data_IF_390455587764
#
_entry.id   IF_390455587764
#
_cell.length_a   1.000
_cell.length_b   1.000
_cell.length_c   1.000
_cell.angle_alpha   90.00
_cell.angle_beta   90.00
_cell.angle_gamma   90.00
#
_symmetry.space_group_name_H-M   'P 1'
#
loop_
_entity.id
_entity.type
_entity.pdbx_description
1 polymer ?
#
# COMPACT_ATOMS: atom_id res chain seq x y z
N UNK A 1 1.72 -16.06 -29.13
CA UNK A 1 2.95 -16.12 -30.17
C UNK A 1 2.54 -14.62 -31.06
N UNK A 2 3.45 -13.44 -30.39
CA UNK A 2 4.31 -12.88 -30.60
C UNK A 2 4.53 -11.96 -31.47
N UNK A 3 3.97 -10.73 -31.34
CA UNK A 3 4.27 -9.10 -32.26
C UNK A 3 5.27 -8.71 -31.48
N UNK A 4 6.67 -8.83 -32.33
CA UNK A 4 7.88 -8.45 -31.85
C UNK A 4 8.36 -7.29 -31.86
N UNK A 5 6.84 -6.79 -31.40
CA UNK A 5 7.23 -5.20 -30.84
C UNK A 5 8.03 -4.78 -29.23
N UNK A 6 8.59 -4.13 -28.70
CA UNK A 6 8.81 -4.21 -27.14
C UNK A 6 7.35 -3.61 -26.73
N UNK A 7 6.54 -4.49 -25.94
CA UNK A 7 5.69 -4.06 -24.96
C UNK A 7 5.81 -2.29 -24.45
N UNK A 8 4.83 -1.66 -25.09
CA UNK A 8 4.92 -0.59 -24.08
C UNK A 8 5.00 -0.60 -22.87
N UNK A 9 6.09 0.63 -21.93
CA UNK A 9 6.20 0.68 -20.46
C UNK A 9 4.49 0.70 -20.07
N UNK A 10 3.48 1.15 -20.32
CA UNK A 10 2.54 0.45 -20.05
C UNK A 10 1.67 -0.73 -19.72
N UNK A 11 2.10 -1.50 -21.07
CA UNK A 11 2.11 -2.80 -21.15
C UNK A 11 3.09 -3.43 -20.29
N UNK A 12 3.78 -3.27 -19.84
CA UNK A 12 4.93 -3.48 -18.54
C UNK A 12 4.41 -3.52 -17.16
N UNK A 13 3.19 -2.30 -16.86
CA UNK A 13 3.46 -1.70 -15.81
C UNK A 13 2.05 -2.64 -15.74
N UNK A 14 1.17 -2.73 -16.59
CA UNK A 14 -0.12 -3.67 -16.59
C UNK A 14 0.36 -5.40 -16.04
N UNK A 15 1.36 -5.87 -16.50
CA UNK A 15 1.88 -7.36 -16.03
C UNK A 15 2.68 -6.87 -15.19
N UNK A 16 3.40 -6.24 -14.44
CA UNK A 16 3.70 -6.31 -13.28
C UNK A 16 2.86 -5.71 -12.18
N UNK A 17 1.59 -4.67 -12.58
CA UNK A 17 0.75 -5.19 -11.49
C UNK A 17 -0.11 -6.31 -11.52
N UNK A 18 -0.18 -7.00 -12.44
CA UNK A 18 -0.64 -8.53 -11.94
C UNK A 18 -0.07 -9.38 -11.46
N UNK A 19 1.71 -9.34 -11.56
CA UNK A 19 1.83 -10.55 -10.76
C UNK A 19 2.52 -9.40 -9.26
N UNK A 20 2.60 -8.30 -8.83
CA UNK A 20 2.39 -7.87 -7.45
C UNK A 20 1.30 -7.33 -6.89
N UNK A 21 0.09 -7.61 -7.62
CA UNK A 21 -1.15 -7.77 -6.50
C UNK A 21 -1.09 -9.16 -5.72
N UNK A 22 -1.67 -8.41 -4.39
CA UNK A 22 -1.67 -10.14 -3.37
C UNK A 22 -2.59 -11.13 -4.43
N UNK A 23 -1.85 -12.73 -4.10
CA UNK A 23 -2.45 -13.68 -4.38
C UNK A 23 -4.20 -13.79 -3.36
N UNK A 24 -4.31 -15.24 -3.94
CA UNK A 24 -5.41 -15.94 -3.07
C UNK A 24 -5.18 -15.67 -1.11
N UNK A 25 -4.38 -16.44 -1.11
CA UNK A 25 -3.25 -16.72 0.28
C UNK A 25 -2.95 -15.37 0.69
N UNK A 26 -2.57 -14.62 0.10
CA UNK A 26 -2.42 -13.25 0.44
C UNK A 26 -3.34 -12.55 1.02
N UNK A 27 -4.04 -12.72 0.64
CA UNK A 27 -5.75 -11.66 0.93
C UNK A 27 -5.90 -12.37 2.07
N UNK A 28 -6.15 -13.61 2.19
CA UNK A 28 -6.26 -14.22 2.97
C UNK A 28 -5.49 -14.19 4.09
N UNK A 29 -4.14 -14.46 4.08
CA UNK A 29 -3.43 -14.13 5.42
C UNK A 29 -3.63 -12.88 6.06
N UNK A 30 -4.04 -11.84 4.78
CA UNK A 30 -4.12 -10.49 5.64
C UNK A 30 -5.45 -10.47 6.01
N UNK A 31 -6.53 -11.20 5.92
CA UNK A 31 -7.98 -11.31 6.43
C UNK A 31 -7.59 -12.17 7.81
N UNK A 32 -6.52 -12.95 7.99
CA UNK A 32 -6.54 -13.82 9.63
C UNK A 32 -5.70 -12.63 10.50
N UNK A 33 -5.03 -11.91 10.08
CA UNK A 33 -4.57 -10.44 10.52
C UNK A 33 -5.16 -9.68 11.44
N UNK A 34 -6.35 -8.87 10.28
CA UNK A 34 -7.18 -8.47 10.67
C UNK A 34 -8.25 -9.08 11.73
N UNK A 35 -8.13 -10.12 11.61
CA UNK A 35 -8.79 -11.21 12.92
C UNK A 35 -8.07 -11.22 14.35
N UNK A 36 -6.75 -11.34 13.81
CA UNK A 36 -6.30 -11.69 15.33
C UNK A 36 -6.08 -10.19 15.95
N UNK A 37 -5.52 -9.21 15.37
CA UNK A 37 -5.95 -7.93 16.04
C UNK A 37 -7.04 -7.20 16.09
N UNK A 38 -8.28 -7.75 15.55
CA UNK A 38 -9.79 -8.22 16.36
C UNK A 38 -9.95 -8.68 17.84
N UNK A 39 -9.23 -9.55 17.68
CA UNK A 39 -9.45 -10.76 19.44
C UNK A 39 -8.36 -10.16 20.09
N UNK A 40 -7.34 -9.29 19.78
CA UNK A 40 -6.47 -8.68 20.79
C UNK A 40 -7.37 -7.52 21.00
N UNK A 41 -8.60 -6.77 20.36
CA UNK A 41 -9.03 -5.56 20.82
C UNK A 41 -10.03 -6.42 21.57
N UNK A 42 -10.86 -7.16 21.30
CA UNK A 42 -11.57 -7.73 22.06
C UNK A 42 -11.65 -8.31 23.31
N UNK A 43 -10.46 -8.56 23.36
CA UNK A 43 -10.15 -8.62 24.56
C UNK A 43 -9.84 -7.37 25.98
N UNK A 44 -9.98 -6.30 25.36
CA UNK A 44 -9.63 -5.15 26.34
C UNK A 44 -11.39 -4.58 25.93
N UNK A 45 -11.76 -4.73 24.46
CA UNK A 45 -13.44 -4.33 24.96
C UNK A 45 -14.23 -4.93 23.95
N UNK A 46 -14.83 -6.14 24.85
CA UNK A 46 -15.99 -6.93 23.93
C UNK A 46 -16.56 -6.57 22.59
N UNK A 47 -16.87 -5.80 22.46
CA UNK A 47 -17.76 -5.50 21.40
C UNK A 47 -16.48 -4.83 20.40
N UNK A 48 -15.72 -4.40 20.53
CA UNK A 48 -14.66 -4.09 19.41
C UNK A 48 -15.12 -5.31 18.23
N UNK A 49 -14.91 -4.12 16.52
CA UNK A 49 -14.79 -4.59 15.62
C UNK A 49 -13.61 -3.68 14.82
N UNK A 50 -12.64 -4.58 13.70
CA UNK A 50 -11.78 -4.56 13.35
C UNK A 50 -11.72 -4.20 11.64
N UNK A 51 -11.96 -3.11 10.78
CA UNK A 51 -12.21 -2.98 9.46
C UNK A 51 -11.17 -2.34 8.82
N UNK A 52 -10.73 -2.97 7.35
CA UNK A 52 -9.69 -2.26 6.92
C UNK A 52 -9.78 -0.94 5.84
N UNK A 53 -8.94 -0.21 6.57
CA UNK A 53 -9.12 1.47 5.67
C UNK A 53 -8.34 1.84 4.58
N UNK A 54 -8.43 3.30 4.00
CA UNK A 54 -7.54 3.74 3.04
C UNK A 54 -6.94 3.10 2.13
N UNK A 55 -4.94 2.78 1.90
CA UNK A 55 -4.83 1.88 0.37
C UNK A 55 -4.95 0.64 0.68
N UNK A 56 -5.55 0.12 1.47
CA UNK A 56 -5.28 -1.52 1.75
C UNK A 56 -6.39 -2.10 1.37
N UNK A 57 -7.63 -0.47 0.81
CA UNK A 57 -9.05 -1.24 0.69
C UNK A 57 -8.79 -0.63 -0.79
N UNK A 58 -7.98 -0.48 -1.71
CA UNK A 58 -7.83 0.24 -2.82
C UNK A 58 -7.39 -0.99 -4.33
N UNK A 59 -7.82 -0.08 -5.08
CA UNK A 59 -7.03 -1.56 -6.53
C UNK A 59 -5.53 -1.15 -6.60
N UNK A 60 -4.70 -0.33 -5.83
CA UNK A 60 -3.14 -0.25 -5.55
C UNK A 60 -2.81 -0.86 -4.57
N UNK A 61 -3.42 -1.97 -3.92
CA UNK A 61 -2.74 -2.61 -3.07
C UNK A 61 -1.92 -3.49 -3.62
N UNK A 62 -0.25 -3.93 -3.19
CA UNK A 62 0.27 -4.98 -3.77
C UNK A 62 0.86 -5.59 -2.51
N UNK A 63 1.79 -6.85 -2.91
CA UNK A 63 2.13 -8.13 -1.83
C UNK A 63 3.01 -7.22 -0.44
N UNK A 64 3.36 -5.95 -0.71
CA UNK A 64 4.03 -5.73 0.35
C UNK A 64 3.44 -4.15 1.12
N UNK A 65 2.44 -4.07 0.32
CA UNK A 65 1.60 -3.40 1.04
C UNK A 65 1.07 -3.40 2.56
N UNK A 66 1.59 -2.15 3.63
CA UNK A 66 1.38 -2.26 4.94
C UNK A 66 -0.55 -2.66 4.91
N UNK A 67 -0.53 -2.98 6.44
CA UNK A 67 -2.73 -2.75 6.62
C UNK A 67 -2.82 -1.78 7.22
N UNK A 68 -4.01 -0.82 6.60
CA UNK A 68 -4.28 0.33 7.39
C UNK A 68 -5.63 -0.24 8.02
N UNK A 69 -5.54 -0.38 9.71
CA UNK A 69 -6.96 -0.69 10.27
C UNK A 69 -7.06 0.02 11.10
N UNK A 70 -8.55 0.08 11.50
CA UNK A 70 -9.94 0.93 12.21
C UNK A 70 -10.16 0.08 13.21
N UNK A 71 -9.90 0.08 14.70
CA UNK A 71 -10.72 -0.48 15.94
C UNK A 71 -11.52 0.61 15.87
N UNK A 72 -12.58 -0.18 16.18
CA UNK A 72 -14.15 0.44 16.92
C UNK A 72 -14.43 -0.16 17.80
N UNK A 73 -14.23 0.79 19.49
CA UNK A 73 -14.70 -0.27 20.55
C UNK A 73 -16.17 -0.96 20.86
N UNK A 74 -16.88 0.06 20.20
CA UNK A 74 -18.17 -0.64 20.56
C UNK A 74 -18.79 -0.51 21.72
N UNK A 75 -18.55 0.06 22.79
CA UNK A 75 -18.39 0.04 24.06
C UNK A 75 -19.64 1.06 24.83
N UNK A 76 -20.70 0.70 25.67
CA UNK A 76 -21.20 1.85 26.11
C UNK A 76 -20.72 2.54 27.06
N UNK A 77 -20.16 4.18 26.51
CA UNK A 77 -19.54 4.79 27.69
C UNK A 77 -18.42 4.33 28.43
N UNK A 78 -17.00 4.64 28.00
CA UNK A 78 -16.50 5.24 28.49
C UNK A 78 -15.40 6.25 27.51
N UNK A 79 -15.32 8.08 27.13
CA UNK A 79 -14.65 8.52 26.44
C UNK A 79 -13.06 8.28 26.78
N UNK A 80 -13.00 6.87 26.04
CA UNK A 80 -11.14 6.95 25.80
C UNK A 80 -10.86 7.56 25.09
N UNK A 81 -9.84 8.20 25.20
CA UNK A 81 -8.81 9.31 24.17
C UNK A 81 -8.60 8.43 23.19
N UNK A 82 -8.32 8.87 21.82
CA UNK A 82 -7.99 7.85 21.04
C UNK A 82 -5.86 8.05 21.34
N UNK A 83 -5.36 8.42 22.35
CA UNK A 83 -4.36 8.17 22.76
C UNK A 83 -4.11 7.15 23.71
N UNK A 84 -5.21 6.67 24.28
CA UNK A 84 -5.37 5.62 25.82
C UNK A 84 -5.91 4.27 25.03
N UNK A 85 -6.73 4.75 24.13
CA UNK A 85 -7.35 2.98 23.18
C UNK A 85 -5.73 2.86 22.73
N UNK A 86 -4.84 3.51 21.83
CA UNK A 86 -3.57 3.15 21.10
C UNK A 86 -2.80 2.32 22.39
N UNK A 87 -2.75 3.10 23.63
CA UNK A 87 -1.78 2.85 25.02
C UNK A 87 -2.12 0.76 25.32
N UNK A 88 -3.73 0.82 25.43
CA UNK A 88 -4.76 -0.64 25.83
C UNK A 88 -4.19 -1.23 24.92
N UNK A 89 -4.46 -1.11 23.65
CA UNK A 89 -4.37 -1.90 22.53
C UNK A 89 -3.37 -2.13 22.24
N UNK A 90 -2.14 -1.61 22.22
CA UNK A 90 -0.89 -1.63 22.18
C UNK A 90 -0.36 -2.86 23.83
N UNK A 91 -0.59 -2.86 24.66
CA UNK A 91 -0.45 -3.73 25.77
C UNK A 91 -1.11 -4.73 25.44
N UNK A 92 -2.49 -5.07 25.27
CA UNK A 92 -3.16 -6.42 24.35
C UNK A 92 -2.61 -6.88 23.59
N UNK A 93 -1.85 -6.21 22.45
CA UNK A 93 -1.31 -6.76 21.28
C UNK A 93 0.04 -7.23 22.19
N UNK A 94 0.89 -6.73 22.72
CA UNK A 94 2.35 -6.87 23.08
C UNK A 94 2.16 -8.43 24.04
N UNK A 95 0.65 -8.51 25.09
CA UNK A 95 0.85 -9.96 25.40
C UNK A 95 0.11 -11.08 24.40
N UNK A 96 0.24 -10.52 23.54
CA UNK A 96 0.33 -11.52 21.85
C UNK A 96 1.54 -11.21 21.38
N UNK A 97 2.63 -11.49 22.25
CA UNK A 97 4.10 -11.59 21.29
C UNK A 97 4.16 -13.01 20.16
N UNK A 98 3.60 -13.87 20.49
CA UNK A 98 3.88 -14.68 19.61
C UNK A 98 3.25 -14.66 18.53
N UNK A 99 2.11 -13.88 18.41
CA UNK A 99 1.83 -13.32 17.24
C UNK A 99 2.24 -12.53 16.61
N UNK A 100 2.25 -11.60 17.61
CA UNK A 100 2.65 -9.78 17.01
C UNK A 100 4.75 -9.79 17.31
N UNK A 101 5.09 -8.46 16.44
CA UNK A 101 6.32 -8.27 16.47
C UNK A 101 6.26 -7.15 16.73
N UNK A 102 7.29 -6.27 17.06
CA UNK A 102 7.54 -4.75 16.97
C UNK A 102 6.54 -3.67 17.04
N UNK A 103 5.42 -4.34 18.08
CA UNK A 103 4.37 -3.62 18.60
C UNK A 103 4.93 -1.81 19.00
N UNK A 104 4.86 -0.90 18.76
CA UNK A 104 5.09 0.05 18.97
C UNK A 104 3.60 0.91 19.04
N UNK A 105 3.26 1.93 20.15
CA UNK A 105 2.33 2.56 20.14
C UNK A 105 2.91 4.29 20.48
N UNK A 106 2.10 5.46 18.96
CA UNK A 106 2.39 6.24 19.15
C UNK A 106 0.92 7.45 19.40
N UNK A 107 0.92 7.45 20.87
CA UNK A 107 0.04 8.26 21.25
C UNK A 107 -0.17 9.58 20.96
N UNK A 108 1.06 10.39 20.86
CA UNK A 108 1.29 11.41 20.40
C UNK A 108 1.27 12.16 19.15
N UNK A 109 1.07 10.94 18.10
CA UNK A 109 1.05 11.47 16.98
C UNK A 109 0.21 12.62 16.32
N UNK A 110 -0.23 13.09 15.26
CA UNK A 110 -1.35 13.83 14.95
C UNK A 110 -2.40 12.88 14.40
N UNK A 111 -2.42 11.54 14.22
CA UNK A 111 -3.43 10.37 14.42
C UNK A 111 -2.37 9.63 15.38
N UNK A 112 -3.44 9.23 16.82
CA UNK A 112 -2.57 8.18 17.39
C UNK A 112 -2.90 7.00 16.88
N UNK A 113 -1.98 5.89 16.77
CA UNK A 113 -1.30 4.65 16.36
C UNK A 113 -1.21 3.78 16.58
N UNK A 114 -1.24 2.30 16.82
CA UNK A 114 -0.54 1.04 17.30
C UNK A 114 -0.10 1.30 15.86
N UNK A 115 1.84 0.99 15.73
CA UNK A 115 2.24 0.41 14.52
C UNK A 115 2.41 -0.87 14.73
N UNK A 116 2.46 -2.61 14.18
CA UNK A 116 2.54 -3.71 14.79
C UNK A 116 3.45 -4.14 12.96
N UNK A 117 3.47 -6.00 13.54
CA UNK A 117 4.12 -6.93 12.17
C UNK A 117 4.07 -7.94 12.98
N UNK A 118 2.62 -8.67 12.19
CA UNK A 118 2.45 -9.83 12.19
C UNK A 118 3.66 -11.04 12.04
N UNK A 119 3.58 -11.82 12.93
CA UNK A 119 5.23 -12.77 12.90
C UNK A 119 4.93 -13.67 11.65
N UNK A 120 3.63 -14.39 11.61
CA UNK A 120 3.94 -15.04 10.19
C UNK A 120 3.96 -14.67 9.13
N UNK A 121 3.06 -13.87 8.61
CA UNK A 121 3.19 -13.12 7.14
C UNK A 121 4.00 -12.32 7.00
N UNK A 122 4.82 -11.28 7.82
CA UNK A 122 5.71 -10.12 7.74
C UNK A 122 4.81 -9.03 7.76
N UNK A 123 3.38 -9.06 7.51
CA UNK A 123 2.38 -8.03 7.53
C UNK A 123 2.89 -6.75 8.18
N UNK A 124 2.91 -5.84 7.99
CA UNK A 124 2.98 -4.96 9.14
C UNK A 124 1.28 -4.14 8.68
N UNK A 125 1.28 -3.99 9.84
CA UNK A 125 -0.21 -2.72 10.19
C UNK A 125 -0.12 -1.75 10.79
N UNK A 126 -0.95 -0.29 10.42
CA UNK A 126 -1.17 0.19 11.11
C UNK A 126 -2.41 0.88 11.67
N UNK A 127 -2.71 0.43 13.15
CA UNK A 127 -3.99 0.48 13.74
C UNK A 127 -4.06 1.97 14.29
N UNK A 128 -5.47 2.79 13.72
CA UNK A 128 -6.10 3.92 14.30
C UNK A 128 -7.55 3.47 15.14
N UNK A 129 -7.90 4.29 16.03
CA UNK A 129 -9.01 4.73 16.31
C UNK A 129 -10.40 5.50 15.91
N UNK A 130 -9.32 6.73 14.61
CA UNK A 130 -10.24 7.47 14.12
C UNK A 130 -11.87 7.22 13.32
N UNK A 131 -12.47 8.06 14.01
CA UNK A 131 -13.74 7.75 12.86
C UNK A 131 -13.25 8.97 11.66
N UNK A 132 -13.16 8.45 10.63
CA UNK A 132 -12.90 9.30 9.31
C UNK A 132 -13.61 10.04 8.72
N UNK A 133 -14.03 10.82 9.41
CA UNK A 133 -14.97 12.10 9.11
C UNK A 133 -14.04 12.77 8.20
N UNK A 134 -12.78 12.21 8.04
CA UNK A 134 -11.76 13.03 6.70
C UNK A 134 -12.06 12.23 5.48
N UNK A 135 -12.52 13.25 4.34
CA UNK A 135 -12.95 12.83 3.24
C UNK A 135 -12.39 11.57 2.44
N UNK A 136 -13.01 10.65 1.85
CA UNK A 136 -12.62 9.31 1.17
C UNK A 136 -11.60 10.33 0.35
N UNK A 137 -10.72 10.81 -0.27
CA UNK A 137 -9.68 11.28 -0.95
C UNK A 137 -10.50 11.25 -2.45
N UNK A 138 -11.41 12.35 -2.59
CA UNK A 138 -12.14 13.02 -3.67
C UNK A 138 -12.22 11.96 -4.78
N UNK A 139 -13.04 11.30 -4.98
CA UNK A 139 -12.29 9.17 -5.64
C UNK A 139 -11.72 10.09 -6.93
N UNK A 140 -10.46 9.56 -6.90
CA UNK A 140 -9.59 9.80 -8.14
C UNK A 140 -10.24 9.57 -8.95
N UNK A 141 -10.56 10.05 -10.35
CA UNK A 141 -11.18 9.30 -11.36
C UNK A 141 -11.20 8.09 -11.51
N UNK A 142 -11.73 7.31 -11.78
CA UNK A 142 -12.17 5.34 -12.10
C UNK A 142 -11.01 5.85 -13.51
N UNK A 143 -10.17 6.04 -13.63
CA UNK A 143 -9.40 5.82 -14.66
C UNK A 143 -8.28 4.14 -14.25
N UNK A 144 -9.13 3.56 -15.23
CA UNK A 144 -8.44 2.00 -15.42
C UNK A 144 -7.18 1.73 -14.96
N UNK A 145 -6.18 2.46 -15.29
CA UNK A 145 -4.77 2.33 -15.37
C UNK A 145 -3.92 3.10 -13.80
N UNK A 146 -5.26 3.85 -13.30
CA UNK A 146 -4.82 4.20 -11.84
C UNK A 146 -4.01 2.73 -10.98
N UNK A 147 -5.06 2.27 -10.93
CA UNK A 147 -4.52 0.65 -10.15
C UNK A 147 -3.14 0.11 -10.05
N UNK A 148 -2.74 -0.05 -11.49
CA UNK A 148 -1.46 -0.36 -11.99
C UNK A 148 -0.27 0.52 -11.91
N UNK A 149 -0.52 1.68 -12.31
CA UNK A 149 0.35 2.73 -12.11
C UNK A 149 0.64 2.77 -10.42
N UNK A 150 -0.15 2.57 -10.21
CA UNK A 150 0.21 3.38 -8.50
C UNK A 150 1.40 1.68 -7.70
N UNK A 151 0.49 0.67 -8.51
CA UNK A 151 1.39 -0.33 -7.72
C UNK A 151 2.91 -0.28 -8.09
N UNK A 152 2.92 -0.20 -9.67
CA UNK A 152 4.42 0.18 -9.95
C UNK A 152 5.14 1.14 -9.14
N UNK A 153 4.85 2.80 -9.13
CA UNK A 153 5.51 3.68 -8.53
C UNK A 153 5.24 3.09 -7.03
N UNK A 154 4.36 2.67 -6.18
CA UNK A 154 4.93 2.09 -5.28
C UNK A 154 6.13 1.10 -4.83
N UNK A 155 6.20 0.26 -5.91
CA UNK A 155 7.99 0.05 -5.99
C UNK A 155 8.86 0.47 -6.37
N UNK A 156 8.91 0.97 -7.56
CA UNK A 156 9.87 2.74 -7.73
C UNK A 156 10.51 3.11 -6.48
N UNK A 157 9.20 4.00 -5.95
CA UNK A 157 9.87 4.66 -4.61
C UNK A 157 10.37 3.91 -3.37
N UNK A 158 9.80 2.84 -3.51
CA UNK A 158 10.25 1.83 -2.25
C UNK A 158 11.92 1.21 -2.34
N UNK A 159 12.11 1.08 -3.60
CA UNK A 159 13.31 0.83 -4.34
C UNK A 159 14.68 1.64 -4.29
N UNK A 160 13.91 3.15 -3.57
CA UNK A 160 14.66 4.23 -3.66
C UNK A 160 14.84 5.03 -2.42
N UNK A 161 14.03 4.31 -1.32
CA UNK A 161 13.52 4.66 0.24
C UNK A 161 13.33 6.05 0.16
N UNK A 162 11.83 6.28 -0.72
CA UNK A 162 11.26 6.94 -1.02
C UNK A 162 9.68 7.06 -0.68
N UNK A 163 9.46 5.89 -0.58
CA UNK A 163 7.78 5.28 0.02
C UNK A 163 7.42 6.45 0.97
N UNK A 164 8.25 6.90 1.82
CA UNK A 164 7.69 7.45 3.19
C UNK A 164 7.70 8.65 3.36
N UNK A 165 6.95 9.61 3.79
CA UNK A 165 6.82 11.09 3.92
C UNK A 165 7.80 11.38 4.76
N UNK A 166 8.00 10.81 6.05
CA UNK A 166 8.67 11.26 7.34
C UNK A 166 10.49 10.86 6.76
N UNK A 167 10.65 10.48 5.74
CA UNK A 167 12.26 10.11 5.27
C UNK A 167 12.51 11.25 4.20
N UNK A 168 11.75 11.86 3.74
CA UNK A 168 11.24 13.07 2.79
C UNK A 168 11.04 12.47 1.40
N UNK A 169 10.55 11.31 1.37
CA UNK A 169 9.81 10.80 0.25
C UNK A 169 8.43 11.40 0.01
N UNK A 170 7.54 10.26 -1.09
CA UNK A 170 6.28 10.33 -1.59
C UNK A 170 5.55 9.49 -0.36
N UNK A 171 4.91 9.74 0.17
CA UNK A 171 3.94 8.73 0.43
C UNK A 171 2.29 8.35 -0.49
N UNK A 172 1.49 7.11 -0.51
CA UNK A 172 0.74 7.16 -1.20
C UNK A 172 -0.43 8.32 -1.58
N UNK A 173 -0.71 8.36 -0.38
CA UNK A 173 -1.31 9.59 -0.83
C UNK A 173 -1.51 10.43 -1.72
N UNK A 174 -0.17 11.33 -1.51
CA UNK A 174 0.44 12.30 -2.61
C UNK A 174 0.59 11.65 -4.14
N UNK A 175 1.32 10.65 -3.86
CA UNK A 175 1.41 10.12 -5.18
C UNK A 175 0.13 9.78 -5.97
N UNK A 176 -0.91 9.04 -5.69
CA UNK A 176 -2.41 9.23 -6.25
C UNK A 176 -2.60 10.27 -6.43
N UNK A 177 -2.40 11.27 -5.75
CA UNK A 177 -3.45 12.82 -6.36
C UNK A 177 -2.44 13.14 -7.25
N UNK A 178 -1.37 13.34 -6.78
CA UNK A 178 -0.32 13.38 -8.55
C UNK A 178 -0.47 12.93 -10.00
N UNK A 179 -0.91 11.61 -9.70
CA UNK A 179 -0.97 10.28 -10.77
C UNK A 179 -2.42 10.81 -11.32
N UNK A 180 -3.72 11.22 -10.27
CA UNK A 180 -4.95 11.14 -9.98
C UNK A 180 -4.99 13.04 -11.09
N UNK A 181 -4.15 13.36 -11.33
CA UNK A 181 -3.92 14.35 -11.83
C UNK A 181 -3.06 15.04 -13.08
N UNK A 182 -2.41 13.92 -13.10
CA UNK A 182 -1.53 13.49 -14.72
C UNK A 182 -2.95 12.46 -15.44
N UNK A 183 -3.14 11.65 -14.54
CA UNK A 183 -4.51 11.16 -15.33
C UNK A 183 -5.87 11.66 -15.98
N UNK A 184 -6.20 13.23 -15.32
CA UNK A 184 -6.89 13.72 -16.08
C UNK A 184 -6.68 14.38 -17.00
N UNK A 185 -5.39 14.53 -17.45
CA UNK A 185 -4.58 15.13 -18.64
C UNK A 185 -3.13 14.59 -19.27
N UNK A 186 -3.41 13.39 -19.68
CA UNK A 186 -2.58 12.38 -20.19
C UNK A 186 -2.14 12.93 -21.54
N UNK A 187 -0.73 12.75 -21.70
CA UNK A 187 0.16 12.99 -23.17
C UNK A 187 0.04 12.37 -23.74
N UNK A 188 -1.18 12.53 -25.34
CA UNK A 188 -1.36 10.96 -25.65
C UNK A 188 -0.06 11.03 -26.59
N UNK A 189 0.88 11.05 -27.03
CA UNK A 189 2.37 11.14 -27.56
C UNK A 189 2.86 9.96 -26.50
N UNK A 190 3.20 10.37 -25.36
CA UNK A 190 4.20 9.77 -24.46
C UNK A 190 3.89 8.18 -23.71
N UNK A 191 2.77 8.02 -23.27
CA UNK A 191 2.01 7.24 -22.74
C UNK A 191 1.94 7.33 -21.43
N UNK A 192 1.26 6.59 -20.29
CA UNK A 192 0.87 6.80 -19.18
C UNK A 192 2.24 7.24 -18.48
N UNK A 193 2.63 6.02 -17.91
CA UNK A 193 3.81 6.16 -17.34
C UNK A 193 4.97 6.82 -17.70
N UNK A 194 5.52 7.01 -18.61
CA UNK A 194 6.47 8.29 -19.08
C UNK A 194 5.92 9.47 -18.59
N UNK A 195 4.83 9.35 -19.44
CA UNK A 195 4.19 11.21 -19.26
C UNK A 195 4.22 11.44 -17.77
N UNK A 196 3.84 10.66 -17.05
CA UNK A 196 3.69 10.89 -15.57
C UNK A 196 5.20 11.27 -14.60
N UNK A 197 6.37 10.72 -15.33
CA UNK A 197 7.32 10.62 -15.13
C UNK A 197 7.91 11.85 -15.26
N UNK A 198 7.29 12.12 -16.58
CA UNK A 198 7.86 13.95 -16.96
C UNK A 198 7.21 14.86 -16.67
N UNK A 199 6.17 15.11 -16.46
CA UNK A 199 5.66 16.21 -15.71
C UNK A 199 6.18 16.21 -14.35
N UNK A 200 6.40 14.92 -13.87
CA UNK A 200 6.19 15.00 -12.06
C UNK A 200 7.88 15.35 -12.01
N UNK A 201 8.46 14.86 -12.80
CA UNK A 201 10.09 15.39 -12.94
C UNK A 201 10.38 16.58 -13.48
N UNK A 202 9.40 17.50 -13.78
CA UNK A 202 8.83 18.92 -14.34
C UNK A 202 9.73 19.21 -15.45
N UNK A 203 10.44 17.84 -16.71
CA UNK A 203 10.57 17.74 -17.63
C UNK A 203 9.42 18.44 -18.67
N UNK A 204 8.18 18.38 -18.64
CA UNK A 204 7.60 19.00 -19.16
C UNK A 204 6.25 19.91 -18.81
N UNK A 205 6.80 20.84 -18.66
CA UNK A 205 5.99 21.63 -17.57
C UNK A 205 4.99 21.25 -16.40
N UNK A 206 5.18 22.13 -15.43
CA UNK A 206 4.40 22.13 -14.11
C UNK A 206 5.55 21.06 -13.50
N UNK A 207 5.21 20.47 -12.05
CA UNK A 207 6.24 19.72 -11.54
C UNK A 207 5.95 19.19 -10.41
N UNK A 208 6.68 18.54 -9.67
CA UNK A 208 6.12 18.12 -8.11
C UNK A 208 5.36 19.02 -7.29
N UNK A 209 5.94 20.32 -7.10
CA UNK A 209 5.47 21.44 -6.43
C UNK A 209 4.12 22.01 -6.60
N UNK A 210 4.16 21.98 -8.06
CA UNK A 210 2.82 22.77 -8.90
C UNK A 210 1.79 21.70 -8.76
N UNK A 211 2.02 20.79 -9.06
CA UNK A 211 1.14 19.32 -9.12
C UNK A 211 0.29 19.23 -7.89
N UNK A 212 1.40 19.48 -6.60
CA UNK A 212 0.58 19.35 -5.43
C UNK A 212 -0.04 20.68 -4.87
N UNK A 213 -0.14 21.99 -5.08
CA UNK A 213 -0.38 22.97 -4.92
C UNK A 213 -1.56 23.56 -5.51
N UNK A 214 -2.29 23.27 -7.05
CA UNK A 214 -3.04 22.80 -7.75
C UNK A 214 -4.25 21.70 -6.52
N UNK A 215 -3.90 21.29 -6.11
CA UNK A 215 -4.45 20.07 -4.99
C UNK A 215 -4.88 20.64 -3.52
N UNK A 216 -4.34 21.95 -3.40
CA UNK A 216 -4.99 22.33 -2.23
C UNK A 216 -3.73 21.47 -1.08
N UNK A 217 -2.86 20.88 -1.74
CA UNK A 217 -1.46 19.62 -0.40
C UNK A 217 -0.64 20.18 -0.30
N UNK A 218 -0.21 20.77 0.88
CA UNK A 218 1.35 20.77 1.20
C UNK A 218 2.62 19.79 0.91
N UNK A 219 3.42 20.77 0.72
CA UNK A 219 4.80 19.44 0.07
C UNK A 219 5.47 19.24 1.52
N UNK A 220 5.50 20.23 2.47
CA UNK A 220 5.84 19.49 3.68
C UNK A 220 6.39 18.02 4.06
N UNK A 221 7.76 18.29 4.62
CA UNK A 221 8.46 16.83 4.67
C UNK A 221 8.79 16.14 3.40
N UNK A 222 8.47 16.58 2.08
CA UNK A 222 9.16 15.93 0.72
C UNK A 222 10.36 16.55 0.57
N UNK A 223 11.38 15.88 0.31
CA UNK A 223 12.58 16.41 -0.24
C UNK A 223 12.48 16.05 -1.82
N UNK A 224 11.76 17.46 -2.35
CA UNK A 224 11.45 17.81 -3.67
C UNK A 224 12.71 16.90 -5.13
N UNK A 225 13.90 17.74 -4.30
CA UNK A 225 15.30 17.28 -5.21
C UNK A 225 15.54 15.91 -4.98
N UNK A 226 15.41 15.15 -4.43
CA UNK A 226 15.53 13.79 -4.32
C UNK A 226 14.72 12.92 -5.01
N UNK A 227 13.34 13.22 -4.75
CA UNK A 227 12.07 13.04 -5.61
C UNK A 227 12.50 12.84 -7.11
N UNK A 228 12.75 13.99 -6.94
CA UNK A 228 12.80 15.00 -8.74
C UNK A 228 14.09 13.98 -9.80
N UNK A 229 15.24 13.88 -8.88
CA UNK A 229 16.49 13.10 -9.38
C UNK A 229 16.14 11.69 -9.74
N UNK A 230 15.28 10.94 -8.36
CA UNK A 230 14.86 9.56 -8.71
C UNK A 230 14.02 9.36 -9.57
N UNK A 231 13.08 10.01 -10.64
CA UNK A 231 11.96 9.87 -11.48
C UNK A 231 12.57 10.30 -12.77
N UNK A 232 13.70 11.17 -12.32
CA UNK A 232 14.33 11.56 -13.66
C UNK A 232 15.67 10.41 -14.10
N UNK A 233 16.10 9.72 -12.82
CA UNK A 233 16.88 8.88 -13.47
C UNK A 233 16.29 7.37 -14.01
N UNK A 234 15.06 6.96 -13.55
CA UNK A 234 14.26 5.83 -13.95
C UNK A 234 14.00 5.96 -15.37
N UNK A 235 13.63 7.81 -15.78
CA UNK A 235 13.12 7.61 -17.02
C UNK A 235 14.58 7.50 -18.35
N UNK A 236 15.79 6.92 -17.36
CA UNK A 236 16.95 7.02 -18.47
C UNK A 236 16.89 5.31 -18.98
N UNK A 237 16.01 4.69 -18.58
CA UNK A 237 15.44 2.96 -19.03
C UNK A 237 14.37 3.05 -19.88
N UNK A 238 14.74 2.47 -21.24
CA UNK A 238 13.12 1.76 -21.19
C UNK A 238 12.51 0.93 -21.19
N UNK A 239 12.91 -0.09 -19.87
CA UNK A 239 11.76 -0.66 -19.49
C UNK A 239 11.79 -0.69 -17.55
N UNK A 240 10.79 -1.30 -17.24
CA UNK A 240 10.57 -1.45 -15.96
C UNK A 240 11.87 -1.91 -14.92
N UNK A 241 12.40 -3.26 -15.39
CA UNK A 241 13.56 -3.92 -14.89
C UNK A 241 14.39 -2.67 -15.06
N UNK A 242 14.65 -1.69 -15.91
CA UNK A 242 16.28 -1.07 -15.87
C UNK A 242 15.91 0.50 -14.51
N UNK A 243 14.64 0.85 -14.53
CA UNK A 243 14.03 1.22 -13.55
C UNK A 243 14.16 0.81 -12.35
N UNK A 244 14.14 0.01 -11.73
CA UNK A 244 14.45 -0.61 -10.42
C UNK A 244 16.19 -1.14 -10.13
N UNK A 245 16.20 -0.51 -8.97
CA UNK A 245 17.37 -0.62 -8.60
C UNK A 245 18.03 -2.10 -8.25
N UNK A 246 16.69 -2.79 -7.94
CA UNK A 246 17.13 -4.22 -7.45
C UNK A 246 16.11 -4.85 -7.47
N UNK A 247 15.65 -5.59 -8.53
CA UNK A 247 14.82 -6.62 -8.97
C UNK A 247 15.08 -7.52 -8.63
N UNK A 248 16.22 -8.45 -8.28
CA UNK A 248 16.12 -9.61 -7.90
C UNK A 248 15.59 -9.53 -5.68
N UNK A 249 16.13 -8.83 -5.52
CA UNK A 249 15.87 -8.61 -4.23
C UNK A 249 14.07 -8.47 -4.01
N UNK A 250 13.25 -7.35 -5.30
CA UNK A 250 12.40 -7.45 -5.21
C UNK A 250 11.51 -8.99 -5.76
N UNK A 251 11.68 -9.54 -6.35
CA UNK A 251 11.82 -11.20 -6.75
C UNK A 251 11.69 -11.85 -5.54
N UNK A 252 12.82 -12.01 -5.17
CA UNK A 252 13.02 -12.65 -3.58
C UNK A 252 12.05 -12.37 -2.60
N UNK A 253 11.51 -11.05 -2.49
CA UNK A 253 10.61 -10.86 -1.31
C UNK A 253 9.26 -11.04 -1.88
N UNK A 254 8.66 -11.13 -2.68
CA UNK A 254 7.41 -11.41 -3.83
C UNK A 254 7.63 -13.25 -2.90
N UNK A 255 8.74 -13.80 -3.49
CA UNK A 255 8.45 -15.30 -3.39
C UNK A 255 8.29 -15.50 -1.55
N UNK A 256 8.98 -14.64 -1.01
CA UNK A 256 8.88 -14.96 1.04
C UNK A 256 7.22 -14.66 1.01
N UNK A 257 6.91 -13.25 0.59
CA UNK A 257 5.58 -12.89 0.70
C UNK A 257 4.17 -14.26 0.51
N UNK A 258 4.43 -14.96 -0.74
CA UNK A 258 3.66 -15.81 -1.00
C UNK A 258 3.79 -16.84 -0.65
N UNK A 259 5.30 -17.28 -0.04
CA UNK A 259 5.23 -18.49 0.68
C UNK A 259 4.78 -18.51 2.11
N UNK A 260 4.95 -17.78 3.02
CA UNK A 260 4.43 -17.26 4.34
C UNK A 260 2.83 -16.96 4.13
N UNK A 261 2.27 -16.44 3.41
CA UNK A 261 0.94 -16.46 3.25
C UNK A 261 0.18 -17.53 2.87
N UNK A 262 0.80 -18.52 2.40
CA UNK A 262 0.72 -19.78 2.39
C UNK A 262 0.80 -20.74 3.27
N UNK A 263 1.78 -20.55 4.48
CA UNK A 263 2.37 -20.89 5.31
C UNK A 263 0.80 -20.69 6.35
N UNK A 264 0.79 -19.68 6.67
CA UNK A 264 -0.37 -18.96 7.69
C UNK A 264 -1.70 -19.42 7.08
N UNK A 265 -2.13 -19.08 5.87
CA UNK A 265 -3.32 -19.98 5.74
C UNK A 265 -3.91 -21.61 6.18
N UNK A 266 -2.48 -22.45 5.86
CA UNK A 266 -2.27 -23.77 6.20
C UNK A 266 -2.36 -24.00 7.96
N UNK A 267 -1.66 -23.29 8.27
CA UNK A 267 -1.55 -23.67 10.08
C UNK A 267 -2.64 -22.64 10.41
N UNK A 268 -4.05 -22.44 9.74
CA UNK A 268 -4.92 -21.25 10.18
C UNK A 268 -5.98 -22.14 11.26
N UNK A 269 -6.82 -22.43 11.92
CA UNK A 269 -7.54 -22.78 12.51
C UNK A 269 -8.79 -23.44 11.93
N UNK A 270 -9.23 -24.39 11.84
CA UNK A 270 -10.37 -24.84 10.69
C UNK A 270 -11.79 -24.24 11.46
N UNK A 271 -12.51 -23.80 10.61
CA UNK A 271 -13.36 -22.88 10.74
C UNK A 271 -13.59 -21.40 11.39
N UNK A 272 -12.55 -21.11 11.51
CA UNK A 272 -11.76 -19.45 11.86
C UNK A 272 -12.62 -18.26 10.44
N UNK A 273 -13.13 -17.86 11.55
CA UNK A 273 -14.39 -16.76 11.64
C UNK A 273 -13.29 -15.23 10.49
N UNK A 274 -13.31 -15.45 9.22
CA UNK A 274 -12.30 -14.84 8.73
C UNK A 274 -13.26 -13.63 7.94
N UNK A 275 -12.96 -12.64 8.44
CA UNK A 275 -13.54 -11.27 7.95
C UNK A 275 -13.96 -11.45 6.53
N UNK A 276 -15.31 -10.73 5.69
CA UNK A 276 -15.67 -10.80 4.75
C UNK A 276 -14.58 -10.17 4.01
N UNK A 277 -14.40 -10.19 2.55
CA UNK A 277 -13.32 -9.62 1.80
C UNK A 277 -13.92 -8.10 1.93
N UNK A 278 -13.65 -7.23 2.39
CA UNK A 278 -13.63 -5.59 2.28
C UNK A 278 -13.97 -5.16 1.06
N UNK A 279 -12.87 -5.24 -0.19
CA UNK A 279 -13.26 -5.18 -1.30
C UNK A 279 -12.44 -5.45 -2.47
N UNK A 280 -12.02 -7.00 -2.46
CA UNK A 280 -11.53 -7.88 -3.98
C UNK A 280 -12.29 -8.37 -4.73
N UNK A 281 -12.28 -7.55 -5.57
CA UNK A 281 -13.06 -8.38 -6.92
C UNK A 281 -12.30 -9.39 -7.54
N UNK A 282 -13.52 -10.43 -7.48
CA UNK A 282 -12.71 -11.89 -7.97
C UNK A 282 -11.78 -11.59 -9.05
N UNK A 283 -10.52 -12.64 -8.58
CA UNK A 283 -9.26 -12.10 -9.19
C UNK A 283 -10.07 -13.42 -10.85
N UNK A 284 -9.72 -12.97 -11.96
CA UNK A 284 -9.34 -13.61 -12.85
C UNK A 284 -7.79 -14.47 -12.66
N UNK A 285 -8.13 -16.14 -13.65
CA UNK A 285 -6.68 -16.23 -13.05
C UNK A 285 -5.23 -16.08 -13.84
N UNK A 286 -4.49 -16.50 -12.85
CA UNK A 286 -2.93 -15.92 -13.41
C UNK A 286 -2.45 -15.82 -14.25
N UNK A 287 -1.74 -14.96 -15.09
CA UNK A 287 -0.99 -15.32 -16.24
C UNK A 287 0.36 -15.29 -15.96
N UNK A 288 1.48 -16.23 -16.61
CA UNK A 288 2.92 -16.67 -16.20
C UNK A 288 3.40 -15.49 -15.89
N UNK A 289 4.83 -15.90 -15.37
CA UNK A 289 5.73 -15.00 -14.52
C UNK A 289 6.20 -14.33 -15.55
N UNK A 290 6.58 -13.18 -15.34
CA UNK A 290 6.92 -11.62 -15.98
C UNK A 290 8.46 -12.04 -16.75
N UNK A 291 9.12 -12.84 -15.58
CA UNK A 291 10.75 -13.03 -16.42
C UNK A 291 10.88 -14.19 -16.95
N UNK A 292 9.46 -14.64 -17.39
CA UNK A 292 10.15 -16.12 -18.13
C UNK A 292 11.04 -17.26 -17.19
N UNK A 293 10.55 -17.63 -16.16
CA UNK A 293 11.40 -18.58 -15.66
C UNK A 293 9.66 -19.93 -14.94
N UNK A 294 10.02 -21.35 -15.67
CA UNK A 294 9.28 -22.10 -15.77
C UNK A 294 8.61 -22.60 -14.01
#
# INVERSE_FOLDING_TARGET
LADGRPASLDAEVRRFAAWARPTHDERRARRLVVKRVEDAARAVWPRATCSVYGSSDTESTWFLSDLDLRVAPNEAMTFLSPSYAVEELAEALRERSALFGRVESRPRARVPIVVLQDRATRVSCDVSFADDGGPPVAAAPAHADHGDLMVFLKALLRDRDLAAPFTGGLGSFRTSLLLATYLGRPDPDVGLLRGFLERTAGRRGGGLTANLSIRGVGYGGVDVGRVRRALSDALGSESLAGMLLDVDGLVALREDSSRRAAEACRSAPRGAAIPPPTCYAPLEPAEPDLFGRD
#
